data_IF_116783199120
#
_entry.id   IF_116783199120
#
_cell.length_a   1.000
_cell.length_b   1.000
_cell.length_c   1.000
_cell.angle_alpha   90.00
_cell.angle_beta   90.00
_cell.angle_gamma   90.00
#
_symmetry.space_group_name_H-M   'P 1'
#
loop_
_entity.id
_entity.type
_entity.pdbx_description
1 polymer ?
#
# COMPACT_ATOMS: atom_id res chain seq x y z
N UNK A 1 -34.42 26.44 -25.79
CA UNK A 1 -33.35 26.81 -24.90
C UNK A 1 -33.60 26.02 -24.41
N UNK A 2 -32.10 25.38 -24.03
CA UNK A 2 -31.50 24.53 -22.97
C UNK A 2 -31.05 25.04 -21.74
N UNK A 3 -31.88 24.20 -20.73
CA UNK A 3 -31.34 24.81 -19.51
C UNK A 3 -30.15 24.22 -18.60
N UNK A 4 -29.49 24.49 -18.36
CA UNK A 4 -28.28 24.13 -17.53
C UNK A 4 -28.70 22.97 -16.16
N UNK A 5 -27.93 21.68 -15.82
CA UNK A 5 -28.18 20.90 -15.02
C UNK A 5 -27.67 21.32 -13.61
N UNK A 6 -28.04 21.25 -12.43
CA UNK A 6 -27.88 21.96 -11.29
C UNK A 6 -26.08 21.44 -10.50
N UNK A 7 -25.11 22.22 -10.73
CA UNK A 7 -23.94 22.09 -10.33
C UNK A 7 -24.10 21.33 -8.54
N UNK A 8 -23.50 20.31 -8.78
CA UNK A 8 -23.28 19.86 -6.56
C UNK A 8 -22.61 18.51 -6.84
N UNK A 9 -22.02 17.94 -7.69
CA UNK A 9 -21.04 16.31 -7.54
C UNK A 9 -20.36 16.77 -5.52
N UNK A 10 -20.83 15.98 -4.90
CA UNK A 10 -19.14 16.46 -3.54
C UNK A 10 -18.00 16.87 -4.61
N UNK A 11 -17.18 17.90 -4.64
CA UNK A 11 -16.10 18.33 -4.89
C UNK A 11 -15.56 17.03 -3.77
N UNK A 12 -14.43 16.00 -4.49
CA UNK A 12 -14.07 15.25 -3.43
C UNK A 12 -12.87 16.02 -2.62
N UNK A 13 -12.84 16.14 -1.04
CA UNK A 13 -11.85 16.90 -0.49
C UNK A 13 -10.66 16.74 -1.48
N UNK A 14 -9.82 17.81 -1.02
CA UNK A 14 -8.07 17.80 -1.91
C UNK A 14 -7.76 16.36 -1.25
N UNK A 15 -7.32 15.57 -1.83
CA UNK A 15 -6.35 14.40 -1.52
C UNK A 15 -5.48 14.70 -0.47
N UNK A 16 -5.60 14.79 1.16
CA UNK A 16 -4.94 14.77 1.86
C UNK A 16 -4.01 13.62 2.00
N UNK A 17 -3.12 13.74 2.02
CA UNK A 17 -1.62 12.93 2.06
C UNK A 17 -2.02 11.93 3.79
N UNK A 18 -1.99 10.87 4.41
CA UNK A 18 -1.40 10.10 5.09
C UNK A 18 -0.48 10.70 5.31
N UNK A 19 0.90 10.46 4.67
CA UNK A 19 2.13 11.18 5.23
C UNK A 19 2.70 10.21 3.68
N UNK A 20 4.33 9.93 3.95
CA UNK A 20 5.01 9.78 3.12
C UNK A 20 5.48 8.17 3.65
N UNK A 21 5.95 7.47 2.67
CA UNK A 21 6.68 5.90 2.83
C UNK A 21 7.70 5.71 1.87
N UNK A 22 8.82 5.03 2.55
CA UNK A 22 10.59 5.34 1.76
C UNK A 22 10.57 3.42 1.80
N UNK A 23 11.39 3.50 0.67
CA UNK A 23 11.18 1.89 0.08
C UNK A 23 12.98 1.62 -0.02
N UNK A 24 13.69 0.79 0.02
CA UNK A 24 14.54 0.26 -0.20
C UNK A 24 14.46 0.21 -1.52
N UNK A 25 15.97 0.83 -2.25
CA UNK A 25 16.15 0.23 -3.10
C UNK A 25 16.64 1.75 -4.52
N UNK A 26 15.60 2.54 -4.05
CA UNK A 26 15.61 3.74 -4.70
C UNK A 26 16.46 4.84 -4.19
N UNK A 27 17.24 4.97 -3.39
CA UNK A 27 18.21 5.99 -3.07
C UNK A 27 17.49 6.93 -1.86
N UNK A 28 16.43 5.66 -1.12
CA UNK A 28 15.41 6.23 -0.08
C UNK A 28 14.69 7.19 -0.79
N UNK A 29 14.21 6.81 -1.59
CA UNK A 29 12.74 8.02 -2.01
C UNK A 29 11.75 8.30 -1.42
N UNK A 30 11.58 8.99 -0.87
CA UNK A 30 10.41 8.97 -0.09
C UNK A 30 8.58 9.43 -1.36
N UNK A 31 7.91 8.55 -1.15
CA UNK A 31 6.76 8.33 -1.57
C UNK A 31 5.34 9.53 -0.81
N UNK A 32 4.45 10.13 -1.84
CA UNK A 32 3.63 10.36 -1.30
C UNK A 32 2.47 9.00 -0.69
N UNK A 33 2.23 9.22 0.44
CA UNK A 33 0.86 7.99 0.67
C UNK A 33 -0.15 8.62 1.02
N UNK A 34 -1.42 8.41 0.55
CA UNK A 34 -2.59 8.96 -0.04
C UNK A 34 -3.54 8.13 0.55
N UNK A 35 -4.46 8.27 0.88
CA UNK A 35 -5.75 7.15 1.15
C UNK A 35 -6.47 7.09 0.30
N UNK A 36 -6.54 6.01 -0.26
CA UNK A 36 -7.57 5.23 -1.40
C UNK A 36 -6.38 4.84 -2.78
N UNK A 37 -7.05 3.90 -3.42
CA UNK A 37 -6.25 3.76 -4.70
C UNK A 37 -7.08 3.61 -5.83
N UNK A 38 -7.38 4.77 -5.76
CA UNK A 38 -7.74 4.88 -7.09
C UNK A 38 -6.74 5.53 -8.02
N UNK A 39 -7.48 5.36 -9.18
CA UNK A 39 -6.29 5.31 -10.58
C UNK A 39 -6.03 7.30 -10.61
N UNK A 40 -6.36 7.85 -10.00
CA UNK A 40 -6.02 9.36 -9.65
C UNK A 40 -4.83 9.68 -9.07
N UNK A 41 -5.04 8.02 -7.57
CA UNK A 41 -4.27 8.49 -7.18
C UNK A 41 -2.97 7.82 -6.97
N UNK A 42 -2.74 7.14 -8.16
CA UNK A 42 -1.06 5.71 -8.48
C UNK A 42 -0.66 6.56 -9.62
N UNK A 43 -0.06 7.59 -9.58
CA UNK A 43 0.62 8.28 -10.49
C UNK A 43 2.40 7.30 -9.72
N UNK A 44 3.25 7.52 -11.13
CA UNK A 44 4.85 6.87 -10.54
C UNK A 44 5.01 7.12 -9.10
N UNK A 45 4.63 8.30 -9.09
CA UNK A 45 5.40 8.96 -7.72
C UNK A 45 4.65 8.73 -5.86
N UNK A 46 3.26 8.11 -6.38
CA UNK A 46 2.25 8.19 -5.79
C UNK A 46 2.21 6.34 -4.69
N UNK A 47 1.49 6.37 -3.81
CA UNK A 47 1.43 5.12 -3.32
C UNK A 47 0.26 5.13 -2.48
N UNK A 48 -0.74 4.49 -2.85
CA UNK A 48 -2.49 4.33 -2.10
C UNK A 48 -2.51 3.57 -1.37
N UNK A 49 -3.20 3.64 -0.07
CA UNK A 49 -3.92 2.72 1.50
C UNK A 49 -5.18 2.74 0.73
N UNK A 50 -5.27 1.35 0.86
CA UNK A 50 -6.56 0.48 1.50
C UNK A 50 -6.82 0.82 2.08
N UNK A 51 -8.06 1.95 1.84
CA UNK A 51 -8.69 2.67 2.96
C UNK A 51 -10.05 1.54 4.21
N UNK A 52 -9.67 0.33 3.35
CA UNK A 52 -9.99 -0.79 4.39
C UNK A 52 -9.82 -1.56 5.51
N UNK A 53 -8.38 -1.32 4.86
CA UNK A 53 -7.33 -1.91 5.82
C UNK A 53 -6.64 -1.03 7.05
N UNK A 54 -5.84 -1.64 8.18
CA UNK A 54 -5.31 -0.86 9.07
C UNK A 54 -4.74 -0.02 8.81
N UNK A 55 -4.73 1.33 9.88
CA UNK A 55 -3.86 2.00 9.99
C UNK A 55 -2.34 2.14 9.83
N UNK A 56 -1.53 2.65 9.88
CA UNK A 56 0.45 2.31 10.16
C UNK A 56 0.30 2.23 11.79
N UNK A 57 0.99 0.94 11.50
CA UNK A 57 1.34 0.95 13.30
C UNK A 57 0.52 0.27 14.13
N UNK A 58 -0.86 -0.01 13.62
CA UNK A 58 -2.29 -0.71 13.97
C UNK A 58 -2.15 -1.94 14.04
N UNK A 59 -2.47 -2.98 15.21
CA UNK A 59 -2.97 -3.99 14.64
C UNK A 59 -3.63 -4.40 14.01
N UNK A 60 -3.44 -5.74 12.63
CA UNK A 60 -3.99 -5.90 11.82
C UNK A 60 -2.84 -5.86 10.40
N UNK A 61 -3.46 -5.79 9.44
CA UNK A 61 -2.68 -5.03 8.07
C UNK A 61 -2.66 -4.04 7.06
N UNK A 62 -1.81 -3.38 7.28
CA UNK A 62 -1.58 -2.04 6.83
C UNK A 62 -1.24 -2.08 4.92
N UNK A 63 -2.51 -2.03 4.36
CA UNK A 63 -2.47 -2.38 2.95
C UNK A 63 -2.03 -1.53 2.07
N UNK A 64 -0.95 -1.33 0.94
CA UNK A 64 -1.01 -0.47 0.05
C UNK A 64 -0.84 -1.12 -1.48
N UNK A 65 -0.89 -0.34 -2.46
CA UNK A 65 -0.99 -0.27 -3.93
C UNK A 65 0.14 0.67 -4.44
N UNK A 66 0.86 0.11 -5.27
CA UNK A 66 1.75 1.10 -6.10
C UNK A 66 2.52 0.55 -7.57
N UNK A 67 3.26 1.28 -8.22
CA UNK A 67 3.63 0.69 -9.18
C UNK A 67 5.28 0.23 -8.89
N UNK A 68 6.27 1.11 -9.80
CA UNK A 68 7.58 0.74 -10.12
C UNK A 68 7.88 0.53 -8.69
N UNK A 69 8.25 1.32 -7.69
CA UNK A 69 8.92 1.29 -6.27
C UNK A 69 8.67 -0.27 -5.39
N UNK A 70 7.65 -0.75 -5.79
CA UNK A 70 7.27 -1.99 -4.92
C UNK A 70 7.81 -2.79 -4.98
N UNK A 71 8.06 -2.83 -7.07
CA UNK A 71 8.39 -4.52 -7.32
C UNK A 71 9.80 -4.82 -7.16
N UNK A 72 10.70 -3.62 -6.15
CA UNK A 72 11.83 -4.05 -5.92
C UNK A 72 12.21 -4.36 -4.72
N UNK A 73 11.18 -4.70 -4.20
CA UNK A 73 11.32 -5.05 -2.69
C UNK A 73 11.72 -6.88 -2.90
N UNK A 74 12.77 -6.95 -1.58
CA UNK A 74 12.82 -8.31 -1.37
C UNK A 74 13.01 -8.26 0.30
N UNK A 75 12.82 -10.09 0.58
CA UNK A 75 13.20 -10.17 1.90
C UNK A 75 14.33 -9.68 2.18
N UNK A 76 13.62 -9.31 3.90
CA UNK A 76 14.86 -8.03 4.76
C UNK A 76 14.88 -6.86 4.55
N UNK A 77 14.34 -6.93 3.74
CA UNK A 77 14.24 -5.22 2.88
C UNK A 77 13.17 -4.07 4.40
N UNK A 78 13.57 -3.29 4.50
CA UNK A 78 12.61 -2.25 5.77
C UNK A 78 12.26 -0.89 4.95
N UNK A 79 10.88 -0.84 5.56
CA UNK A 79 9.97 0.07 4.98
C UNK A 79 9.44 0.80 5.64
N UNK A 80 9.59 2.32 5.52
CA UNK A 80 9.28 3.22 6.68
C UNK A 80 8.05 4.29 6.23
N UNK A 81 7.11 4.09 7.16
CA UNK A 81 6.11 4.96 6.89
C UNK A 81 6.00 5.89 7.82
N UNK A 82 5.74 7.04 7.51
CA UNK A 82 6.03 8.10 8.48
C UNK A 82 4.50 8.98 7.78
N UNK A 83 3.78 8.79 8.88
CA UNK A 83 2.13 9.23 9.10
C UNK A 83 2.45 10.99 10.00
N UNK A 84 1.51 11.53 10.19
CA UNK A 84 1.29 12.80 11.51
C UNK A 84 1.27 11.78 12.94
N UNK A 85 0.82 10.88 12.87
CA UNK A 85 1.01 10.15 13.90
C UNK A 85 2.48 9.56 14.75
N UNK A 86 3.27 9.05 13.70
CA UNK A 86 4.81 8.85 13.66
C UNK A 86 5.23 8.19 12.88
N UNK A 87 6.63 7.64 12.73
CA UNK A 87 7.23 6.59 12.23
C UNK A 87 7.28 5.02 12.38
N UNK A 88 6.65 4.46 11.39
CA UNK A 88 6.52 2.91 11.60
C UNK A 88 7.73 2.21 10.50
N UNK A 89 8.34 1.48 11.54
CA UNK A 89 9.29 0.08 10.45
C UNK A 89 8.82 -0.91 10.40
N UNK A 90 8.45 -1.26 9.23
CA UNK A 90 8.06 -2.67 8.73
C UNK A 90 8.92 -3.37 8.05
N UNK A 91 9.60 -4.70 8.58
CA UNK A 91 10.90 -5.75 7.99
C UNK A 91 9.91 -6.56 7.22
N UNK A 92 10.47 -6.13 5.95
CA UNK A 92 9.76 -7.27 4.38
C UNK A 92 9.96 -8.90 5.24
N UNK A 93 9.06 -9.65 5.17
CA UNK A 93 9.53 -11.11 5.36
C UNK A 93 9.26 -11.81 4.18
N UNK A 94 8.52 -11.93 3.70
CA UNK A 94 8.24 -12.48 2.03
C UNK A 94 7.80 -11.88 0.81
N UNK A 95 8.26 -12.08 -0.35
CA UNK A 95 7.62 -11.17 -1.32
C UNK A 95 7.04 -12.81 -2.25
N UNK A 96 5.65 -11.86 -3.52
CA UNK A 96 5.48 -13.42 -3.98
C UNK A 96 5.20 -12.71 -5.49
N UNK A 97 5.98 -13.23 -7.05
CA UNK A 97 5.46 -12.32 -8.48
C UNK A 97 4.35 -12.90 -8.90
N UNK A 98 3.68 -13.87 -8.28
CA UNK A 98 2.33 -14.60 -9.17
C UNK A 98 1.17 -14.93 -8.46
N UNK A 99 1.05 -13.50 -7.63
CA UNK A 99 -0.19 -13.44 -6.78
C UNK A 99 -1.89 -12.86 -7.93
N UNK A 100 -2.53 -13.84 -7.93
CA UNK A 100 -3.59 -13.64 -8.68
C UNK A 100 -4.58 -12.55 -8.12
N UNK A 101 -5.03 -11.58 -9.22
CA UNK A 101 -5.58 -10.22 -9.45
C UNK A 101 -7.02 -10.24 -8.20
N UNK A 102 -7.96 -11.49 -8.46
CA UNK A 102 -8.55 -11.88 -7.39
C UNK A 102 -8.31 -12.49 -5.72
N UNK A 103 -7.10 -12.61 -5.37
CA UNK A 103 -6.50 -12.60 -4.12
C UNK A 103 -7.27 -11.72 -3.27
N UNK A 104 -8.24 -11.13 -2.96
CA UNK A 104 -8.38 -9.93 -2.14
C UNK A 104 -8.12 -10.26 -0.87
N UNK A 105 -8.29 -11.64 -0.71
CA UNK A 105 -7.54 -12.45 1.16
C UNK A 105 -6.60 -11.82 1.35
N UNK A 106 -5.57 -11.22 0.81
CA UNK A 106 -4.36 -10.48 1.01
C UNK A 106 -4.58 -9.48 1.79
N UNK A 107 -5.23 -9.11 1.72
CA UNK A 107 -5.54 -7.87 2.30
C UNK A 107 -6.30 -7.89 3.77
N UNK A 108 -6.45 -9.14 3.95
CA UNK A 108 -6.99 -9.77 5.21
C UNK A 108 -6.06 -8.93 6.67
N UNK A 109 -6.59 -9.18 7.93
CA UNK A 109 -5.66 -8.51 9.12
C UNK A 109 -4.66 -9.19 9.31
N UNK A 110 -4.84 -11.01 9.10
CA UNK A 110 -3.79 -11.82 9.24
C UNK A 110 -3.79 -11.97 7.61
N UNK A 111 -2.92 -11.41 6.54
CA UNK A 111 -2.95 -11.62 5.35
C UNK A 111 -2.96 -12.92 4.87
N UNK A 112 -3.46 -13.47 3.85
CA UNK A 112 -3.60 -14.88 3.43
C UNK A 112 -1.96 -14.48 2.30
N UNK A 113 -1.63 -16.33 2.48
CA UNK A 113 -0.36 -16.43 1.53
C UNK A 113 0.84 -15.76 2.26
N UNK A 114 0.75 -15.05 2.98
CA UNK A 114 2.09 -14.43 3.33
C UNK A 114 3.00 -15.04 4.52
N UNK A 115 2.37 -16.54 5.33
CA UNK A 115 2.86 -17.15 6.36
C UNK A 115 2.83 -16.79 7.72
N UNK A 116 1.87 -15.67 7.65
CA UNK A 116 1.27 -15.46 9.56
C UNK A 116 0.25 -16.13 9.56
N UNK A 117 0.11 -16.38 11.15
CA UNK A 117 -0.74 -17.73 11.47
C UNK A 117 -1.44 -16.90 12.82
N UNK A 118 -1.22 -15.65 13.23
CA UNK A 118 -1.56 -14.85 14.79
C UNK A 118 -1.58 -13.77 14.59
N UNK A 119 -2.77 -13.16 14.84
CA UNK A 119 -2.60 -11.53 14.83
C UNK A 119 -1.43 -10.64 15.02
N UNK A 120 -1.34 -9.91 14.30
CA UNK A 120 0.12 -8.80 14.40
C UNK A 120 -0.45 -7.46 13.98
N UNK A 121 0.82 -6.99 13.53
CA UNK A 121 0.50 -5.54 12.92
C UNK A 121 1.36 -5.88 11.83
N UNK A 122 0.93 -5.81 10.56
CA UNK A 122 1.28 -6.39 9.48
C UNK A 122 1.46 -4.94 8.19
N UNK A 123 2.44 -5.34 7.39
CA UNK A 123 2.25 -4.11 5.82
C UNK A 123 1.98 -5.33 5.05
N UNK A 124 0.79 -5.04 3.86
CA UNK A 124 0.85 -5.46 2.95
C UNK A 124 1.16 -4.35 1.47
N UNK A 125 2.06 -4.65 0.58
CA UNK A 125 2.45 -3.73 -0.31
C UNK A 125 2.17 -4.52 -1.99
N UNK A 126 1.36 -4.02 -2.38
CA UNK A 126 0.86 -4.52 -4.17
C UNK A 126 1.52 -3.56 -5.15
N UNK A 127 1.46 -4.11 -6.38
CA UNK A 127 1.84 -3.72 -7.63
C UNK A 127 1.50 -4.31 -8.73
N UNK A 128 1.54 -4.36 -10.04
CA UNK A 128 1.35 -4.95 -10.79
C UNK A 128 2.36 -5.90 -11.24
N UNK A 129 2.65 -7.34 -11.58
CA UNK A 129 3.63 -8.05 -11.86
C UNK A 129 4.41 -7.67 -13.51
N UNK A 130 5.28 -7.83 -13.02
CA UNK A 130 6.80 -7.70 -14.37
C UNK A 130 6.72 -8.77 -15.21
N UNK A 131 6.67 -9.81 -14.41
CA UNK A 131 6.34 -11.42 -15.19
C UNK A 131 5.46 -11.89 -15.80
N UNK A 132 4.59 -11.67 -15.44
CA UNK A 132 2.83 -11.95 -15.52
C UNK A 132 2.39 -10.51 -15.42
N UNK A 133 1.22 -9.91 -16.47
CA UNK A 133 0.23 -8.97 -16.63
C UNK A 133 -1.13 -9.33 -16.29
N UNK A 134 -0.92 -10.32 -15.89
CA UNK A 134 -2.35 -10.84 -14.73
C UNK A 134 -2.15 -11.41 -13.81
N UNK A 135 -1.10 -10.83 -13.17
CA UNK A 135 -1.04 -11.31 -11.60
C UNK A 135 -0.09 -9.54 -11.10
N UNK A 136 -0.37 -9.78 -9.35
CA UNK A 136 0.52 -8.93 -9.21
C UNK A 136 1.92 -9.40 -7.97
N UNK A 137 2.65 -8.54 -7.97
CA UNK A 137 3.30 -8.59 -7.20
C UNK A 137 3.50 -8.21 -5.52
N UNK A 138 3.52 -9.19 -4.62
CA UNK A 138 3.12 -9.06 -3.40
C UNK A 138 4.11 -9.03 -2.38
N UNK A 139 4.18 -7.94 -1.39
CA UNK A 139 5.48 -8.30 -0.46
C UNK A 139 4.46 -8.14 1.19
N UNK A 140 5.04 -9.07 1.30
CA UNK A 140 4.37 -8.58 3.03
C UNK A 140 5.43 -8.58 4.22
N UNK A 141 5.35 -7.67 5.40
CA UNK A 141 5.99 -7.67 5.85
C UNK A 141 5.66 -7.54 7.67
N UNK A 142 6.15 -7.52 8.73
CA UNK A 142 6.00 -7.42 10.17
C UNK A 142 6.20 -6.08 10.49
N UNK A 143 5.87 -5.29 11.91
CA UNK A 143 6.14 -4.16 12.61
C UNK A 143 7.50 -4.46 13.01
N UNK A 144 8.26 -3.34 12.93
CA UNK A 144 9.14 -3.60 14.05
C UNK A 144 9.35 -3.01 15.41
N UNK A 145 9.28 -3.29 16.83
CA UNK A 145 9.47 -2.57 17.84
C UNK A 145 10.06 -1.21 17.70
N UNK A 146 9.61 -0.62 18.06
CA UNK A 146 10.16 1.20 18.26
C UNK A 146 10.93 1.07 19.65
#
# INVERSE_FOLDING_TARGET
>A
ASAAPPSGLPTAPPIAGLGTIRLPGEGDRVRALDEGTRTETLDADRIGHYSHTAAPGQPGNFAVAGRDAIRTLSTGDIVVVEVPSGSYHYRIDKTEHNVPPQSVDILNPIPARSDYHTPGSYITLTAPSTTNTRSHFVAWGTLLPT
#
